data_IF_438139802916
#
_entry.id   IF_438139802916
#
_cell.length_a   1.000
_cell.length_b   1.000
_cell.length_c   1.000
_cell.angle_alpha   90.00
_cell.angle_beta   90.00
_cell.angle_gamma   90.00
#
_symmetry.space_group_name_H-M   'P 1'
#
loop_
_entity.id
_entity.type
_entity.pdbx_description
1 polymer ?
#
# COMPACT_ATOMS: atom_id res chain seq x y z
N UNK A 1 -5.56 19.51 12.64
CA UNK A 1 -7.13 18.92 12.67
C UNK A 1 -7.06 18.53 10.93
N UNK A 2 -7.29 18.95 10.09
CA UNK A 2 -7.49 19.05 8.00
C UNK A 2 -6.21 18.01 8.10
N UNK A 3 -5.14 18.48 8.14
CA UNK A 3 -4.03 18.16 7.40
C UNK A 3 -3.63 16.23 8.29
N UNK A 4 -4.46 16.20 9.33
CA UNK A 4 -4.12 14.74 9.90
C UNK A 4 -5.24 13.90 9.13
N UNK A 5 -6.09 14.53 9.14
CA UNK A 5 -7.21 13.96 8.44
C UNK A 5 -6.75 13.49 6.89
N UNK A 6 -5.78 14.68 6.20
CA UNK A 6 -5.45 14.31 4.93
C UNK A 6 -4.53 13.19 4.83
N UNK A 7 -3.67 13.40 5.89
CA UNK A 7 -2.44 12.47 6.13
C UNK A 7 -3.53 10.90 6.20
N UNK A 8 -4.69 10.66 7.06
CA UNK A 8 -5.16 8.87 7.74
C UNK A 8 -5.37 8.81 6.36
N UNK A 9 -6.13 9.82 5.63
CA UNK A 9 -7.06 9.32 4.44
C UNK A 9 -6.40 8.72 3.41
N UNK A 10 -5.34 9.54 2.94
CA UNK A 10 -3.99 9.55 2.18
C UNK A 10 -3.48 7.94 2.50
N UNK A 11 -2.89 7.62 3.89
CA UNK A 11 -2.67 6.25 4.14
C UNK A 11 -3.53 4.55 4.16
N UNK A 12 -4.82 5.51 4.48
CA UNK A 12 -6.15 4.29 4.28
C UNK A 12 -5.58 3.86 2.89
N UNK A 13 -5.98 4.79 2.06
CA UNK A 13 -5.88 4.34 0.68
C UNK A 13 -4.52 3.92 -0.14
N UNK A 14 -3.13 4.00 0.86
CA UNK A 14 -2.43 3.05 0.28
C UNK A 14 -2.21 2.07 1.00
N UNK A 15 -2.61 1.95 1.86
CA UNK A 15 -2.61 0.47 2.56
C UNK A 15 -3.42 -0.76 2.22
N UNK A 16 -4.31 -0.05 1.87
CA UNK A 16 -5.66 -1.07 1.17
C UNK A 16 -4.87 -1.71 -0.45
N UNK A 17 -4.24 -0.27 -0.77
CA UNK A 17 -3.29 -0.85 -2.01
C UNK A 17 -2.33 -1.97 -1.96
N UNK A 18 -1.40 -1.65 -0.66
CA UNK A 18 -0.55 -2.50 -0.49
C UNK A 18 -0.70 -3.69 0.09
N UNK A 19 -2.05 -3.93 1.09
CA UNK A 19 -2.97 -5.57 1.45
C UNK A 19 -3.57 -5.86 -0.46
N UNK A 20 -3.35 -5.28 -0.92
CA UNK A 20 -4.23 -5.63 -2.23
C UNK A 20 -2.70 -6.60 -2.83
N UNK A 21 -1.92 -5.72 -3.11
CA UNK A 21 -0.71 -6.11 -3.73
C UNK A 21 0.06 -7.16 -3.40
N UNK A 22 0.03 -7.38 -2.06
CA UNK A 22 0.75 -8.31 -1.24
C UNK A 22 -0.17 -10.00 -1.33
N UNK A 23 -1.58 -9.38 -1.49
CA UNK A 23 -2.35 -10.98 -1.55
C UNK A 23 -2.28 -11.22 -3.15
N UNK A 24 -1.95 -10.49 -4.21
CA UNK A 24 -1.91 -10.80 -5.24
C UNK A 24 -0.38 -11.02 -6.41
N UNK A 25 0.33 -11.05 -5.21
CA UNK A 25 1.89 -11.59 -5.51
C UNK A 25 2.00 -12.68 -5.79
N UNK A 26 2.76 -13.12 -7.23
CA UNK A 26 3.05 -14.67 -7.91
C UNK A 26 3.47 -15.44 -6.91
N UNK A 27 4.70 -15.04 -6.27
CA UNK A 27 5.50 -15.79 -5.54
C UNK A 27 5.23 -16.03 -4.25
N UNK A 28 4.48 -15.45 -3.34
CA UNK A 28 3.95 -15.42 -2.55
C UNK A 28 2.93 -16.45 -2.33
N UNK A 29 1.46 -16.48 -3.70
CA UNK A 29 0.84 -17.29 -3.69
C UNK A 29 1.54 -18.57 -4.09
N UNK A 30 2.67 -18.89 -4.85
CA UNK A 30 3.65 -20.18 -4.96
C UNK A 30 3.86 -20.98 -3.78
N UNK A 31 4.11 -19.89 -2.94
CA UNK A 31 4.77 -20.65 -1.27
C UNK A 31 3.38 -21.20 -0.63
N UNK A 32 2.50 -20.34 -0.62
CA UNK A 32 1.40 -21.03 0.01
C UNK A 32 0.52 -22.05 -0.83
N UNK A 33 0.89 -22.44 -1.99
CA UNK A 33 -0.22 -23.21 -2.93
C UNK A 33 -1.34 -22.34 -3.57
N UNK A 34 -1.68 -21.37 -2.94
CA UNK A 34 -2.61 -20.45 -3.96
C UNK A 34 -3.23 -20.51 -5.32
N UNK A 35 -4.40 -20.40 -5.29
CA UNK A 35 -4.44 -20.57 -7.23
C UNK A 35 -3.71 -19.02 -7.86
N UNK A 36 -3.42 -19.41 -8.87
CA UNK A 36 -2.39 -18.54 -9.40
C UNK A 36 -3.29 -17.19 -10.29
N UNK A 37 -2.78 -16.16 -10.05
CA UNK A 37 -3.16 -14.45 -10.32
C UNK A 37 -3.07 -14.57 -11.74
N UNK A 38 -3.97 -14.46 -12.37
CA UNK A 38 -3.99 -14.59 -13.50
C UNK A 38 -4.08 -12.80 -14.67
N UNK A 39 -3.93 -11.78 -14.19
CA UNK A 39 -4.44 -10.46 -14.04
C UNK A 39 -3.03 -9.23 -13.53
N UNK A 40 -2.60 -9.56 -14.35
CA UNK A 40 -1.00 -8.58 -13.98
C UNK A 40 -1.08 -7.51 -14.17
N UNK A 41 -2.07 -6.65 -15.19
CA UNK A 41 -2.66 -5.49 -15.19
C UNK A 41 -2.96 -4.62 -14.07
N UNK A 42 -3.01 -5.27 -13.13
CA UNK A 42 -4.26 -4.65 -11.82
C UNK A 42 -3.07 -4.66 -10.54
N UNK A 43 -1.92 -5.10 -11.29
CA UNK A 43 -0.90 -4.90 -10.08
C UNK A 43 -0.20 -3.19 -10.46
N UNK A 44 -0.05 -3.42 -11.58
CA UNK A 44 0.54 -1.97 -11.97
C UNK A 44 -1.13 -0.77 -11.25
N UNK A 45 -2.11 -1.12 -12.11
CA UNK A 45 -2.75 -0.06 -11.28
C UNK A 45 -2.83 0.04 -9.58
N UNK A 46 -3.22 -1.02 -9.20
CA UNK A 46 -2.71 -1.13 -7.54
C UNK A 46 -1.59 -0.63 -6.71
N UNK A 47 -0.41 -0.25 -7.65
CA UNK A 47 0.68 0.22 -7.84
C UNK A 47 0.41 2.07 -7.81
N UNK A 48 -0.11 2.08 -8.79
CA UNK A 48 -0.81 3.54 -9.53
C UNK A 48 -1.25 4.12 -8.34
N UNK A 49 -2.11 3.29 -7.68
CA UNK A 49 -3.20 4.15 -6.71
C UNK A 49 -2.17 4.09 -5.37
N UNK A 50 -1.37 3.21 -4.82
CA UNK A 50 -0.92 3.26 -3.70
C UNK A 50 -0.31 4.62 -4.05
N UNK A 51 0.40 5.05 -4.73
CA UNK A 51 1.62 6.38 -4.90
C UNK A 51 0.28 7.78 -4.96
N UNK A 52 -0.63 7.00 -6.06
CA UNK A 52 -1.80 8.33 -6.26
C UNK A 52 -1.68 9.29 -5.25
N UNK A 53 -1.67 8.65 -3.68
CA UNK A 53 -2.05 10.16 -2.47
C UNK A 53 -0.44 11.20 -2.57
N UNK A 54 0.46 10.69 -2.61
CA UNK A 54 1.53 11.11 -3.01
C UNK A 54 1.51 12.58 -3.48
N UNK A 55 1.53 12.12 -4.69
CA UNK A 55 0.98 13.49 -6.14
C UNK A 55 -0.01 14.00 -5.73
N UNK A 56 -0.85 14.09 -5.10
CA UNK A 56 -2.25 14.44 -4.77
C UNK A 56 -1.52 15.53 -3.70
N UNK A 57 -0.92 15.06 -2.62
CA UNK A 57 -0.49 15.73 -1.50
C UNK A 57 0.62 17.20 -1.97
N UNK A 58 1.54 16.53 -2.84
CA UNK A 58 2.65 17.42 -3.35
C UNK A 58 1.69 18.66 -4.37
N UNK A 59 1.28 18.06 -5.16
CA UNK A 59 0.01 19.05 -6.07
C UNK A 59 -0.53 20.42 -5.64
N UNK A 60 -1.20 20.13 -3.86
CA UNK A 60 -1.64 20.73 -3.04
C UNK A 60 -1.05 21.26 -2.07
N UNK A 61 0.39 21.19 -2.27
CA UNK A 61 1.35 21.97 -1.42
C UNK A 61 1.09 21.58 -0.16
N UNK A 62 1.13 20.28 0.60
CA UNK A 62 0.61 19.90 1.78
C UNK A 62 2.07 19.03 1.79
N UNK A 63 3.32 19.71 2.26
CA UNK A 63 4.49 19.45 2.55
C UNK A 63 4.29 18.44 3.85
N UNK A 64 3.89 18.63 4.85
CA UNK A 64 3.93 18.24 6.15
C UNK A 64 3.21 16.69 6.41
N UNK A 65 2.08 16.76 5.61
CA UNK A 65 1.15 15.81 5.11
C UNK A 65 1.86 14.53 3.82
N UNK A 66 2.72 15.06 3.60
CA UNK A 66 3.54 14.35 2.44
C UNK A 66 4.67 13.45 3.19
N UNK A 67 5.31 14.55 3.76
CA UNK A 67 6.08 13.59 4.89
C UNK A 67 5.97 12.70 5.53
N UNK A 68 5.12 13.06 6.46
CA UNK A 68 4.09 12.00 7.08
C UNK A 68 3.49 10.63 7.09
N UNK A 69 3.41 11.07 5.39
CA UNK A 69 2.64 9.85 4.90
C UNK A 69 4.05 9.23 4.20
N UNK A 70 4.64 9.60 3.97
CA UNK A 70 5.94 8.74 3.34
C UNK A 70 6.91 7.94 4.75
N UNK A 71 6.88 8.64 5.56
CA UNK A 71 7.44 8.22 6.77
C UNK A 71 6.24 6.77 7.47
N UNK A 72 5.05 6.97 7.45
CA UNK A 72 4.18 6.31 8.23
C UNK A 72 3.98 4.63 6.94
N UNK A 73 3.77 5.75 5.76
CA UNK A 73 4.16 4.15 4.79
C UNK A 73 5.25 3.28 4.46
N UNK A 74 5.92 3.49 5.00
CA UNK A 74 7.33 2.71 4.63
C UNK A 74 7.07 1.74 6.05
N UNK A 75 6.83 2.29 7.07
CA UNK A 75 6.53 1.50 8.28
C UNK A 75 5.32 0.29 8.04
N UNK A 76 4.44 0.86 7.46
CA UNK A 76 3.30 0.29 7.28
C UNK A 76 3.71 -0.80 6.04
N UNK A 77 4.46 -0.75 5.10
CA UNK A 77 4.97 -1.46 3.94
C UNK A 77 5.50 -2.84 4.34
N UNK A 78 6.14 -2.39 5.32
CA UNK A 78 7.27 -3.55 6.48
C UNK A 78 6.49 -4.55 7.41
N UNK A 79 5.37 -3.71 7.68
CA UNK A 79 4.40 -4.71 8.68
C UNK A 79 3.81 -5.08 7.43
N UNK A 80 3.22 -5.29 6.68
CA UNK A 80 2.30 -5.64 5.73
C UNK A 80 3.37 -6.54 5.07
N UNK A 81 4.57 -6.59 4.66
CA UNK A 81 5.53 -7.63 4.32
C UNK A 81 5.63 -8.75 5.22
N UNK A 82 5.41 -8.69 6.26
CA UNK A 82 5.52 -9.70 7.58
C UNK A 82 5.36 -11.06 6.80
N UNK A 83 5.91 -12.14 7.16
CA UNK A 83 5.05 -13.26 6.85
C UNK A 83 4.10 -13.88 7.61
N UNK A 84 2.46 -14.42 7.46
CA UNK A 84 1.50 -14.83 8.80
C UNK A 84 2.36 -16.08 9.30
N UNK A 85 1.68 -15.67 10.44
CA UNK A 85 2.49 -16.79 11.54
C UNK A 85 1.61 -18.05 10.66
N UNK A 86 2.37 -19.42 11.28
CA UNK A 86 1.96 -20.65 10.45
C UNK A 86 1.08 -20.95 12.06
N UNK A 87 -0.03 -21.35 11.82
CA UNK A 87 -0.87 -22.42 12.79
C UNK A 87 -0.68 -23.54 12.36
N UNK A 88 0.59 -23.66 13.59
CA UNK A 88 0.95 -25.10 13.89
C UNK A 88 -0.18 -26.00 13.98
#
# INVERSE_FOLDING_TARGET
MTTEIATLLALLVSLAALVYLRNTDTKRRRVFKLPLWTKPKFDFIAWSVCLLPSVVLLCLELYGPFIMWFAALSLLGWFVALPKPKSV
#
